data_IF_109248691284
#
_entry.id   IF_109248691284
#
_cell.length_a   1.000
_cell.length_b   1.000
_cell.length_c   1.000
_cell.angle_alpha   90.00
_cell.angle_beta   90.00
_cell.angle_gamma   90.00
#
_symmetry.space_group_name_H-M   'P 1'
#
loop_
_entity.id
_entity.type
_entity.pdbx_description
1 polymer ?
#
# COMPACT_ATOMS: atom_id res chain seq x y z
N UNK A 1 -9.19 -11.49 2.42
CA UNK A 1 -9.46 -9.84 3.03
C UNK A 1 -8.83 -9.51 1.72
N UNK A 2 -7.18 -9.09 1.75
CA UNK A 2 -7.28 -8.44 0.21
C UNK A 2 -7.36 -8.63 -0.96
N UNK A 3 -7.57 -10.25 -1.44
CA UNK A 3 -8.07 -10.18 -2.68
C UNK A 3 -9.21 -10.39 -3.00
N UNK A 4 -9.93 -9.93 -2.14
CA UNK A 4 -11.56 -9.85 -2.05
C UNK A 4 -11.34 -8.40 -1.82
N UNK A 5 -10.73 -7.35 -1.62
CA UNK A 5 -11.31 -5.82 -1.83
C UNK A 5 -10.51 -6.13 -3.00
N UNK A 6 -9.57 -6.68 -3.66
CA UNK A 6 -9.31 -6.40 -5.20
C UNK A 6 -10.22 -7.33 -6.12
N UNK A 7 -11.01 -8.17 -5.77
CA UNK A 7 -12.12 -8.44 -6.55
C UNK A 7 -12.80 -7.53 -6.57
N UNK A 8 -13.42 -7.16 -5.66
CA UNK A 8 -14.86 -5.77 -5.70
C UNK A 8 -14.17 -4.81 -6.34
N UNK A 9 -13.18 -4.39 -5.78
CA UNK A 9 -12.65 -2.81 -6.73
C UNK A 9 -12.51 -3.17 -8.22
N UNK A 10 -12.14 -4.42 -8.86
CA UNK A 10 -11.86 -5.04 -10.00
C UNK A 10 -13.12 -4.80 -10.65
N UNK A 11 -14.13 -5.49 -10.17
CA UNK A 11 -15.59 -5.72 -10.67
C UNK A 11 -16.28 -3.83 -10.55
N UNK A 12 -16.27 -3.18 -9.28
CA UNK A 12 -16.69 -1.62 -9.87
C UNK A 12 -16.11 -0.52 -10.68
N UNK A 13 -14.68 -1.17 -11.41
CA UNK A 13 -14.35 -0.05 -12.18
C UNK A 13 -14.87 -1.10 -13.76
N UNK A 14 -14.63 -2.32 -13.73
CA UNK A 14 -15.10 -3.06 -14.51
C UNK A 14 -16.88 -2.53 -15.18
N UNK A 15 -17.51 -2.43 -14.23
CA UNK A 15 -18.77 -2.06 -14.34
C UNK A 15 -18.69 -0.62 -14.43
N UNK A 16 -17.96 0.47 -14.58
CA UNK A 16 -18.43 1.63 -15.16
C UNK A 16 -17.41 1.56 -16.22
N UNK A 17 -16.85 0.55 -16.69
CA UNK A 17 -16.50 0.48 -18.42
C UNK A 17 -14.97 0.97 -18.48
N UNK A 18 -14.33 1.12 -17.37
CA UNK A 18 -13.10 1.85 -17.16
C UNK A 18 -11.73 0.76 -17.11
N UNK A 19 -10.82 1.13 -17.65
CA UNK A 19 -9.67 0.02 -17.33
C UNK A 19 -9.36 -0.92 -15.96
N UNK A 20 -10.23 -1.51 -15.65
CA UNK A 20 -9.96 -2.52 -14.54
C UNK A 20 -9.12 -3.26 -14.40
N UNK A 21 -8.38 -3.90 -14.94
CA UNK A 21 -7.04 -4.37 -15.56
C UNK A 21 -6.13 -3.20 -14.91
N UNK A 22 -6.02 -1.90 -15.43
CA UNK A 22 -4.87 -1.29 -14.94
C UNK A 22 -5.23 -0.31 -13.53
N UNK A 23 -6.48 0.10 -13.25
CA UNK A 23 -6.46 0.77 -12.47
C UNK A 23 -6.81 0.12 -10.90
N UNK A 24 -7.23 -1.39 -11.13
CA UNK A 24 -6.82 -2.08 -9.73
C UNK A 24 -6.42 -2.50 -8.96
N UNK A 25 -4.76 -2.73 -10.25
CA UNK A 25 -3.93 -2.98 -9.39
C UNK A 25 -3.16 -1.70 -8.57
N UNK A 26 -3.54 -0.85 -9.43
CA UNK A 26 -2.78 0.72 -8.88
C UNK A 26 -3.55 1.38 -7.49
N UNK A 27 -5.12 1.32 -7.44
CA UNK A 27 -5.10 1.41 -6.26
C UNK A 27 -5.06 0.64 -4.68
N UNK A 28 -4.84 -0.77 -5.45
CA UNK A 28 -3.97 -1.97 -4.43
C UNK A 28 -2.98 -1.27 -3.69
N UNK A 29 -2.00 -0.89 -5.24
CA UNK A 29 -0.57 -0.40 -4.72
C UNK A 29 -0.79 0.98 -3.88
N UNK A 30 -1.70 1.65 -3.79
CA UNK A 30 -1.91 3.08 -3.39
C UNK A 30 -2.20 2.87 -1.74
N UNK A 31 -3.06 1.25 -1.80
CA UNK A 31 -3.68 0.96 -0.42
C UNK A 31 -2.38 0.55 0.61
N UNK A 32 -1.38 -0.43 -0.08
CA UNK A 32 -0.41 -1.01 0.47
C UNK A 32 0.97 0.24 0.97
N UNK A 33 0.88 1.35 -0.01
CA UNK A 33 1.90 1.94 0.15
C UNK A 33 1.49 3.11 1.69
N UNK A 34 0.29 3.25 2.19
CA UNK A 34 -0.14 3.55 3.07
C UNK A 34 0.03 3.38 4.10
N UNK A 35 -0.59 1.66 3.94
CA UNK A 35 -0.33 0.55 4.89
C UNK A 35 0.99 0.54 5.32
N UNK A 36 1.88 0.41 4.47
CA UNK A 36 3.05 0.28 4.39
C UNK A 36 4.32 1.29 5.12
N UNK A 37 3.63 2.76 4.69
CA UNK A 37 4.14 4.10 4.99
C UNK A 37 5.25 4.46 6.25
N UNK A 38 4.56 3.61 7.49
CA UNK A 38 4.98 3.56 8.73
C UNK A 38 6.39 3.20 8.64
N UNK A 39 6.43 1.76 8.34
CA UNK A 39 7.97 1.28 8.46
C UNK A 39 8.68 1.68 7.16
N UNK A 40 8.12 2.43 6.09
CA UNK A 40 9.02 2.44 4.81
C UNK A 40 9.77 3.50 5.41
N UNK A 41 8.80 4.85 6.18
CA UNK A 41 9.46 6.39 6.55
C UNK A 41 10.85 5.63 7.55
N UNK A 42 10.27 4.77 8.81
CA UNK A 42 11.08 4.51 9.82
C UNK A 42 12.77 4.07 9.22
N UNK A 43 12.56 3.33 8.04
CA UNK A 43 13.74 2.61 7.41
C UNK A 43 14.36 3.88 6.80
N UNK A 44 13.96 5.01 6.30
CA UNK A 44 14.34 6.22 5.70
C UNK A 44 14.98 7.21 7.10
N UNK A 45 14.33 7.02 7.90
CA UNK A 45 14.85 7.66 9.39
C UNK A 45 16.42 6.99 10.08
N UNK A 46 16.30 6.04 10.13
CA UNK A 46 17.50 4.78 9.64
C UNK A 46 18.89 4.87 9.03
N UNK A 47 18.12 5.16 7.81
CA UNK A 47 19.23 5.19 6.89
C UNK A 47 19.24 6.98 6.20
N UNK A 48 18.83 7.76 7.24
CA UNK A 48 18.83 9.07 6.94
C UNK A 48 20.53 9.43 6.87
N UNK A 49 21.20 10.07 5.80
CA UNK A 49 22.21 10.36 6.00
C UNK A 49 22.17 11.77 5.85
N UNK A 50 23.06 12.61 7.08
CA UNK A 50 23.34 13.86 7.71
C UNK A 50 24.23 14.95 6.41
N UNK A 51 24.66 14.45 5.85
CA UNK A 51 25.47 15.19 4.39
C UNK A 51 24.77 15.41 3.54
N UNK A 52 24.24 13.65 2.76
CA UNK A 52 23.19 13.91 1.76
C UNK A 52 21.85 13.44 2.04
N UNK A 53 21.40 14.50 0.91
CA UNK A 53 19.37 14.08 1.48
C UNK A 53 18.81 13.27 0.22
N UNK A 54 19.44 11.99 1.20
CA UNK A 54 18.82 10.61 0.50
C UNK A 54 17.66 9.64 0.55
N UNK A 55 16.75 11.08 1.84
CA UNK A 55 15.21 10.72 1.50
C UNK A 55 14.29 10.53 0.29
N UNK A 56 14.57 11.44 -0.56
CA UNK A 56 13.98 11.08 -2.09
C UNK A 56 14.23 9.98 -3.21
N UNK A 57 15.65 9.37 -2.83
CA UNK A 57 15.78 8.21 -3.25
C UNK A 57 15.33 6.92 -2.58
N UNK A 58 15.15 6.98 -1.50
CA UNK A 58 14.62 5.68 -0.71
C UNK A 58 13.21 5.96 -0.59
N UNK A 59 12.28 6.69 -0.44
CA UNK A 59 11.05 7.03 -0.51
C UNK A 59 11.00 6.38 -2.52
N UNK A 60 11.61 6.84 -3.45
CA UNK A 60 11.67 6.19 -4.70
C UNK A 60 11.51 4.78 -5.01
N UNK A 61 12.17 4.36 -4.52
CA UNK A 61 13.03 2.61 -4.29
C UNK A 61 11.47 2.22 -3.51
N UNK A 62 11.03 2.55 -2.39
CA UNK A 62 9.86 1.98 -1.73
C UNK A 62 8.83 2.21 -2.67
N UNK A 63 8.53 3.27 -3.40
CA UNK A 63 6.79 3.22 -4.47
C UNK A 63 7.11 2.20 -5.18
N UNK A 64 8.67 1.93 -6.07
CA UNK A 64 8.66 1.34 -7.09
C UNK A 64 8.70 0.06 -6.63
N UNK A 65 9.02 -0.34 -5.60
CA UNK A 65 8.81 -2.20 -5.28
C UNK A 65 7.49 -2.59 -4.79
N UNK A 66 6.28 -1.11 -4.49
CA UNK A 66 5.70 -1.44 -4.02
C UNK A 66 4.37 -1.64 -5.31
N UNK A 67 4.86 -0.41 -6.49
CA UNK A 67 4.29 -0.92 -7.75
C UNK A 67 4.55 -2.40 -8.53
N UNK A 68 5.72 -2.81 -8.15
CA UNK A 68 6.09 -3.85 -8.92
C UNK A 68 5.35 -5.05 -7.95
N UNK A 69 5.29 -4.91 -7.13
CA UNK A 69 4.57 -6.39 -6.14
C UNK A 69 3.12 -6.23 -5.88
N UNK A 70 2.60 -4.97 -6.37
CA UNK A 70 1.08 -4.55 -7.19
C UNK A 70 0.86 -5.45 -8.09
N UNK A 71 1.79 -5.51 -9.22
CA UNK A 71 1.91 -5.56 -10.57
C UNK A 71 1.62 -6.86 -10.47
N UNK A 72 3.05 -7.26 -10.01
CA UNK A 72 2.79 -9.04 -10.61
C UNK A 72 1.86 -9.73 -9.58
N UNK A 73 1.30 -9.19 -8.33
CA UNK A 73 0.49 -10.08 -7.96
C UNK A 73 -0.83 -10.11 -8.41
N UNK A 74 -1.26 -9.22 -8.91
CA UNK A 74 -2.80 -8.51 -9.10
C UNK A 74 -2.63 -8.48 -10.92
N UNK A 75 -1.95 -8.05 -11.57
CA UNK A 75 -1.49 -7.94 -12.96
C UNK A 75 -1.63 -9.53 -13.98
N UNK A 76 -1.24 -10.23 -13.71
CA UNK A 76 -1.59 -11.44 -14.73
C UNK A 76 -2.59 -12.03 -14.52
N UNK A 77 -3.08 -12.23 -16.12
CA UNK A 77 -4.64 -12.90 -15.88
C UNK A 77 -5.50 -14.37 -15.32
N UNK A 78 -4.05 -14.93 -15.09
CA UNK A 78 -4.40 -16.24 -14.53
C UNK A 78 -5.07 -16.14 -13.06
N UNK A 79 -3.75 -14.81 -12.50
CA UNK A 79 -4.13 -14.40 -11.34
C UNK A 79 -5.23 -13.82 -10.85
N UNK A 80 -5.83 -13.26 -12.36
CA UNK A 80 -7.40 -12.31 -11.74
C UNK A 80 -8.72 -13.75 -12.04
N UNK A 81 -8.28 -14.39 -12.85
CA UNK A 81 -9.30 -15.30 -13.18
C UNK A 81 -9.48 -16.26 -11.98
N UNK A 82 -8.19 -16.71 -11.17
CA UNK A 82 -8.39 -17.48 -10.12
C UNK A 82 -9.16 -16.78 -8.60
N UNK A 83 -8.95 -15.56 -8.99
CA UNK A 83 -9.92 -14.86 -7.92
C UNK A 83 -10.83 -14.25 -8.08
N UNK A 84 -11.46 -14.51 -9.47
CA UNK A 84 -12.60 -14.29 -9.85
C UNK A 84 -13.56 -15.77 -9.33
N UNK A 85 -12.83 -16.50 -9.82
CA UNK A 85 -13.56 -17.88 -9.66
C UNK A 85 -13.83 -18.40 -8.27
N UNK A 86 -12.64 -17.38 -7.40
CA UNK A 86 -12.87 -17.70 -5.89
C UNK A 86 -14.08 -17.07 -5.08
N UNK A 87 -14.32 -16.02 -5.50
CA UNK A 87 -15.06 -15.14 -5.04
C UNK A 87 -16.31 -15.01 -5.72
N UNK A 88 -16.90 -16.05 -6.86
CA UNK A 88 -18.08 -15.69 -7.77
C UNK A 88 -19.23 -16.85 -6.97
N UNK A 89 -19.95 -15.78 -6.74
CA UNK A 89 -21.51 -15.96 -5.94
C UNK A 89 -21.22 -16.08 -4.39
N UNK A 90 -19.97 -15.59 -4.10
CA UNK A 90 -20.15 -15.37 -2.47
C UNK A 90 -21.16 -14.60 -2.20
N UNK A 91 -22.08 -14.58 -1.33
CA UNK A 91 -23.08 -13.61 -0.49
C UNK A 91 -22.70 -12.81 0.22
N UNK A 92 -21.87 -12.39 0.51
CA UNK A 92 -21.27 -10.77 0.50
C UNK A 92 -21.12 -10.21 -0.44
N UNK A 93 -21.56 -10.34 -1.62
CA UNK A 93 -21.06 -9.66 -2.81
C UNK A 93 -22.44 -8.53 -3.05
N UNK A 94 -23.76 -9.17 -2.52
CA UNK A 94 -24.64 -8.23 -3.27
C UNK A 94 -24.75 -7.70 -1.59
N UNK A 95 -24.15 -7.97 0.16
CA UNK A 95 -24.48 -7.08 0.73
C UNK A 95 -23.77 -5.87 1.37
N UNK A 96 -22.40 -5.49 0.56
CA UNK A 96 -21.59 -4.75 0.72
C UNK A 96 -21.47 -3.99 -0.29
N UNK A 97 -22.18 -2.72 0.28
CA UNK A 97 -21.56 -1.89 -1.56
C UNK A 97 -20.59 -1.52 -1.65
N UNK A 98 -20.80 -1.27 -3.25
CA UNK A 98 -19.19 -1.20 -3.50
C UNK A 98 -18.46 0.44 -3.26
N UNK A 99 -19.22 1.25 -2.90
CA UNK A 99 -18.21 2.69 -2.53
C UNK A 99 -17.28 2.21 -0.90
N UNK A 100 -18.37 0.94 -0.32
CA UNK A 100 -16.80 0.54 1.09
C UNK A 100 -15.66 0.28 0.68
N UNK A 101 -15.35 0.00 -0.34
CA UNK A 101 -14.31 -0.67 -0.25
C UNK A 101 -12.85 0.65 -0.73
N UNK A 102 -13.45 1.34 -1.46
CA UNK A 102 -13.37 2.93 -1.74
C UNK A 102 -12.57 3.21 -0.55
N UNK A 103 -13.97 3.46 0.63
CA UNK A 103 -12.99 3.88 2.05
C UNK A 103 -11.86 3.35 2.44
N UNK A 104 -11.73 2.38 1.81
CA UNK A 104 -10.08 1.50 2.43
C UNK A 104 -9.14 2.39 2.11
N UNK A 105 -9.00 3.07 1.36
CA UNK A 105 -7.75 4.10 0.99
C UNK A 105 -7.84 5.33 1.71
N UNK A 106 -8.82 6.32 1.66
CA UNK A 106 -8.24 6.96 3.12
C UNK A 106 -8.38 6.68 4.54
N UNK A 107 -9.37 5.49 5.11
CA UNK A 107 -8.13 4.60 5.84
C UNK A 107 -7.17 4.07 6.09
N UNK A 108 -6.22 3.68 4.78
CA UNK A 108 -5.29 3.45 4.96
C UNK A 108 -4.27 4.67 5.10
N UNK A 109 -4.77 5.76 4.86
CA UNK A 109 -4.28 7.48 4.91
C UNK A 109 -3.71 7.67 6.13
N UNK A 110 -5.29 7.80 6.74
CA UNK A 110 -4.88 8.05 7.95
C UNK A 110 -4.06 6.76 9.25
N UNK A 111 -4.28 5.85 9.12
CA UNK A 111 -3.48 4.80 9.22
C UNK A 111 -2.21 5.23 9.30
N UNK A 112 -1.62 5.04 8.01
CA UNK A 112 -0.21 5.53 7.70
C UNK A 112 0.25 6.56 8.43
N UNK A 113 -0.80 7.85 8.71
CA UNK A 113 -0.27 9.20 9.17
C UNK A 113 -0.04 8.70 10.87
N UNK A 114 -0.94 8.50 11.36
CA UNK A 114 -0.95 8.21 13.04
C UNK A 114 -0.06 7.15 13.38
N UNK A 115 0.06 5.88 12.60
CA UNK A 115 1.22 5.06 13.13
C UNK A 115 2.93 5.96 12.98
N UNK A 116 2.96 6.46 11.64
CA UNK A 116 4.25 7.07 11.66
C UNK A 116 4.31 8.34 12.80
N UNK A 117 3.48 8.70 12.99
CA UNK A 117 3.07 10.29 13.81
C UNK A 117 4.03 9.36 15.59
N UNK A 118 2.74 8.15 15.56
CA UNK A 118 3.59 7.54 17.20
C UNK A 118 4.67 7.08 16.99
N UNK A 119 5.50 6.90 15.79
CA UNK A 119 6.47 6.00 15.40
C UNK A 119 7.40 6.91 15.90
N UNK A 120 7.38 7.82 15.33
CA UNK A 120 8.55 9.18 15.31
C UNK A 120 8.09 9.87 16.89
N UNK A 121 7.27 9.84 17.36
CA UNK A 121 7.35 10.41 19.29
C UNK A 121 7.63 9.41 19.91
N UNK A 122 7.67 8.34 20.07
CA UNK A 122 7.50 7.09 21.41
C UNK A 122 9.32 6.73 20.99
N UNK A 123 9.28 5.98 19.64
CA UNK A 123 10.75 5.39 18.65
C UNK A 123 11.72 6.27 18.71
N UNK A 124 11.54 6.78 17.39
CA UNK A 124 12.71 7.69 16.93
C UNK A 124 13.47 8.75 17.43
N UNK A 125 12.45 9.76 18.35
CA UNK A 125 13.37 10.64 18.76
C UNK A 125 13.73 10.01 20.31
N UNK A 126 12.91 9.40 20.85
CA UNK A 126 13.56 9.20 22.57
C UNK A 126 14.91 8.24 22.35
N UNK A 127 15.05 7.65 21.16
CA UNK A 127 16.34 6.71 21.27
C UNK A 127 17.29 7.30 20.02
N UNK A 128 16.99 8.06 19.83
CA UNK A 128 18.07 8.91 18.93
C UNK A 128 18.29 8.15 17.40
N UNK A 129 17.26 7.64 17.42
CA UNK A 129 17.24 6.18 15.70
C UNK A 129 17.77 6.93 14.89
N UNK A 130 17.86 8.68 14.67
CA UNK A 130 18.17 8.95 13.26
C UNK A 130 19.53 8.54 12.77
N UNK A 131 19.80 8.31 12.01
CA UNK A 131 20.54 8.27 10.71
C UNK A 131 21.54 7.42 11.60
N UNK A 132 21.45 6.48 12.25
CA UNK A 132 22.15 5.64 13.54
C UNK A 132 22.35 4.65 12.51
N UNK A 133 22.25 4.14 11.08
CA UNK A 133 22.75 3.41 10.34
C UNK A 133 24.63 3.79 9.99
N UNK A 134 23.96 5.04 9.15
CA UNK A 134 25.00 5.55 8.58
C UNK A 134 26.31 6.23 9.89
N UNK A 135 26.45 6.34 11.29
CA UNK A 135 27.01 6.73 11.90
C UNK A 135 27.60 5.49 12.74
N UNK A 136 27.00 4.12 12.71
CA UNK A 136 27.52 3.10 12.87
C UNK A 136 28.37 2.64 11.81
N UNK A 137 28.77 3.10 10.26
CA UNK A 137 29.21 2.10 9.08
C UNK A 137 30.11 3.49 8.88
#
# INVERSE_FOLDING_TARGET
>A
MIDYIFYRVYWAYNKKRESAKFLSPLYMAMIFAFLFFPFALFLCELLRDSYHRNDGYLLSIYLLMILIYSYLRFFPNKKIWLINKKFEGNGYNYKIPDWCFFVVLPLSIVWGIITYSLLVKFFIKPFALRGIIYNML
#
